data_IF_798415811501
#
_entry.id   IF_798415811501
#
_cell.length_a   1.000
_cell.length_b   1.000
_cell.length_c   1.000
_cell.angle_alpha   90.00
_cell.angle_beta   90.00
_cell.angle_gamma   90.00
#
_symmetry.space_group_name_H-M   'P 1'
#
loop_
_entity.id
_entity.type
_entity.pdbx_description
1 polymer ?
#
# COMPACT_ATOMS: atom_id res chain seq x y z
N UNK A 1 17.63 -6.08 -10.60
CA UNK A 1 18.17 -7.15 -11.37
C UNK A 1 17.50 -7.09 -12.76
N UNK A 2 18.46 -7.73 -14.16
CA UNK A 2 17.85 -7.56 -15.62
C UNK A 2 16.93 -8.54 -15.58
N UNK A 3 15.66 -8.54 -15.98
CA UNK A 3 14.89 -9.59 -16.43
C UNK A 3 14.44 -9.53 -17.29
N UNK A 4 15.18 -11.02 -17.97
CA UNK A 4 15.17 -11.15 -19.68
C UNK A 4 15.88 -11.99 -19.66
N UNK A 5 16.97 -12.63 -19.08
CA UNK A 5 17.78 -14.11 -19.32
C UNK A 5 17.02 -15.10 -19.13
N UNK A 6 16.01 -15.55 -18.15
CA UNK A 6 15.64 -16.85 -17.88
C UNK A 6 14.33 -16.61 -18.90
N UNK A 7 13.41 -15.77 -19.20
CA UNK A 7 12.72 -15.87 -20.33
C UNK A 7 13.16 -15.70 -21.50
N UNK A 8 14.51 -15.49 -22.23
CA UNK A 8 14.83 -15.66 -23.44
C UNK A 8 15.30 -17.04 -23.15
N UNK A 9 15.84 -18.20 -22.62
CA UNK A 9 16.43 -19.53 -22.55
C UNK A 9 14.82 -19.70 -22.60
N UNK A 10 13.96 -20.08 -21.98
CA UNK A 10 12.73 -20.90 -22.19
C UNK A 10 12.16 -20.58 -23.00
N UNK A 11 11.44 -18.96 -24.01
CA UNK A 11 11.67 -19.42 -25.07
C UNK A 11 12.55 -19.57 -26.19
N UNK A 12 13.61 -19.75 -26.27
CA UNK A 12 14.91 -20.30 -27.62
C UNK A 12 14.57 -22.10 -27.04
N UNK A 13 14.52 -22.77 -25.77
CA UNK A 13 14.65 -23.63 -25.64
C UNK A 13 13.17 -24.52 -26.42
N UNK A 14 12.19 -23.69 -26.27
CA UNK A 14 10.93 -24.21 -26.92
C UNK A 14 10.58 -24.04 -27.99
N UNK A 15 11.26 -22.99 -28.40
CA UNK A 15 11.66 -22.65 -30.30
C UNK A 15 12.30 -24.30 -30.64
N UNK A 16 13.48 -24.64 -30.07
CA UNK A 16 14.14 -25.29 -30.70
C UNK A 16 13.21 -26.99 -30.47
N UNK A 17 12.92 -27.04 -29.53
CA UNK A 17 11.83 -28.43 -29.57
C UNK A 17 10.83 -28.27 -30.44
N UNK A 18 10.45 -27.20 -30.88
CA UNK A 18 9.14 -27.28 -31.91
C UNK A 18 9.40 -27.38 -33.60
N UNK A 19 11.06 -26.85 -34.00
CA UNK A 19 11.56 -26.66 -34.73
C UNK A 19 11.99 -28.40 -35.14
N UNK A 20 12.57 -29.18 -34.16
CA UNK A 20 12.89 -30.27 -33.88
C UNK A 20 11.28 -31.09 -34.21
N UNK A 21 10.44 -30.75 -33.75
CA UNK A 21 9.37 -31.83 -33.75
C UNK A 21 8.96 -31.42 -35.28
N UNK A 22 8.58 -30.71 -36.35
CA UNK A 22 8.20 -30.14 -37.44
C UNK A 22 9.42 -31.00 -38.64
N UNK A 23 10.86 -31.15 -38.35
CA UNK A 23 11.65 -31.66 -38.93
C UNK A 23 11.60 -33.21 -39.12
N UNK A 24 11.19 -33.77 -37.55
CA UNK A 24 10.64 -35.31 -37.46
C UNK A 24 9.83 -35.66 -38.56
N UNK A 25 8.44 -34.48 -38.60
CA UNK A 25 7.33 -34.54 -39.31
C UNK A 25 7.84 -34.72 -41.04
N UNK A 26 8.90 -33.74 -41.57
CA UNK A 26 9.01 -34.06 -42.24
C UNK A 26 9.69 -35.39 -43.42
N UNK A 27 10.48 -36.25 -42.50
CA UNK A 27 11.50 -37.57 -42.36
C UNK A 27 10.44 -38.88 -42.66
N UNK A 28 9.41 -38.39 -41.60
CA UNK A 28 8.07 -39.24 -41.63
C UNK A 28 7.05 -39.63 -42.55
N UNK A 29 7.20 -38.52 -43.31
CA UNK A 29 5.33 -38.79 -43.84
C UNK A 29 5.70 -38.68 -45.25
N UNK A 30 5.05 -39.09 -46.13
CA UNK A 30 5.71 -39.42 -47.50
C UNK A 30 5.08 -37.74 -48.56
N UNK A 31 5.86 -37.72 -49.82
CA UNK A 31 6.05 -36.45 -50.15
C UNK A 31 4.44 -35.75 -50.49
N UNK A 32 3.91 -36.59 -51.13
CA UNK A 32 2.70 -35.92 -51.60
C UNK A 32 1.59 -35.51 -50.28
N UNK A 33 2.17 -36.36 -48.96
CA UNK A 33 0.72 -35.60 -48.02
C UNK A 33 1.76 -35.04 -46.69
N UNK A 34 3.23 -34.46 -47.26
CA UNK A 34 3.86 -33.49 -45.96
C UNK A 34 3.20 -32.44 -45.72
N UNK A 35 2.89 -31.44 -46.74
CA UNK A 35 2.04 -30.65 -47.36
C UNK A 35 1.31 -30.49 -46.13
N UNK A 36 -0.31 -31.30 -46.31
CA UNK A 36 -1.19 -31.34 -45.40
C UNK A 36 -1.01 -31.43 -43.56
N UNK A 37 -0.15 -31.70 -43.66
CA UNK A 37 0.36 -32.10 -41.78
C UNK A 37 1.22 -30.81 -40.97
N UNK A 38 2.23 -30.52 -42.01
CA UNK A 38 3.00 -29.46 -41.97
C UNK A 38 2.49 -28.06 -41.81
N UNK A 39 1.39 -27.49 -42.58
CA UNK A 39 0.66 -26.40 -43.00
C UNK A 39 0.02 -26.09 -40.98
N UNK A 40 -0.69 -27.13 -41.21
CA UNK A 40 -1.90 -27.13 -39.82
C UNK A 40 -0.63 -26.88 -38.47
N UNK A 41 0.21 -28.16 -38.26
CA UNK A 41 1.53 -28.16 -37.36
C UNK A 41 2.08 -26.50 -37.16
N UNK A 42 2.22 -25.62 -38.34
CA UNK A 42 3.09 -25.15 -38.34
C UNK A 42 2.45 -23.82 -37.80
N UNK A 43 1.16 -23.53 -38.15
CA UNK A 43 -0.03 -22.88 -38.19
C UNK A 43 -0.24 -22.89 -35.86
N UNK A 44 -0.56 -23.91 -35.50
CA UNK A 44 -0.54 -24.17 -34.26
C UNK A 44 0.32 -23.83 -33.28
N UNK A 45 2.09 -23.91 -34.08
CA UNK A 45 2.90 -23.78 -33.45
C UNK A 45 3.08 -21.66 -33.43
N UNK A 46 2.92 -21.33 -34.03
CA UNK A 46 2.91 -19.87 -34.43
C UNK A 46 1.77 -19.47 -32.88
N UNK A 47 0.53 -19.99 -33.52
CA UNK A 47 -0.18 -19.62 -32.30
C UNK A 47 0.21 -19.80 -30.93
N UNK A 48 1.01 -20.61 -30.44
CA UNK A 48 1.83 -21.16 -29.25
C UNK A 48 2.38 -20.00 -28.90
N UNK A 49 2.99 -19.81 -29.80
CA UNK A 49 4.74 -19.38 -29.62
C UNK A 49 3.87 -17.29 -29.54
N UNK A 50 3.18 -16.85 -30.63
CA UNK A 50 2.34 -15.89 -29.80
C UNK A 50 1.11 -15.61 -28.64
N UNK A 51 0.63 -16.94 -28.47
CA UNK A 51 0.59 -16.66 -26.89
C UNK A 51 1.20 -16.72 -25.81
N UNK A 52 1.96 -17.86 -26.09
CA UNK A 52 3.29 -17.41 -24.90
C UNK A 52 4.06 -16.38 -24.57
N UNK A 53 4.29 -15.58 -25.79
CA UNK A 53 4.79 -14.40 -26.01
C UNK A 53 3.65 -13.33 -25.17
N UNK A 54 2.21 -13.22 -25.28
CA UNK A 54 1.08 -12.41 -24.77
C UNK A 54 0.90 -12.61 -23.04
N UNK A 55 1.22 -14.05 -22.91
CA UNK A 55 0.99 -14.31 -21.60
C UNK A 55 2.60 -13.72 -20.73
N UNK A 56 3.65 -13.88 -21.53
CA UNK A 56 4.62 -13.76 -20.54
C UNK A 56 5.03 -12.07 -20.28
N UNK A 57 3.96 -10.82 -21.56
CA UNK A 57 3.84 -9.70 -21.64
C UNK A 57 2.60 -9.49 -20.02
N UNK A 58 1.50 -9.92 -20.15
CA UNK A 58 0.51 -9.64 -19.44
C UNK A 58 1.38 -10.04 -17.61
N UNK A 59 2.11 -10.91 -17.53
CA UNK A 59 2.58 -10.98 -16.16
C UNK A 59 3.49 -10.34 -15.73
N UNK A 60 4.37 -9.70 -16.55
CA UNK A 60 5.45 -8.85 -16.54
C UNK A 60 4.92 -6.95 -16.14
N UNK A 61 3.88 -6.82 -17.21
CA UNK A 61 3.32 -6.02 -16.97
C UNK A 61 2.50 -5.67 -15.16
N UNK A 62 1.43 -6.70 -15.31
CA UNK A 62 1.17 -6.78 -14.12
C UNK A 62 2.24 -7.19 -12.28
N UNK A 63 3.06 -7.43 -12.94
CA UNK A 63 4.31 -7.53 -11.77
C UNK A 63 5.29 -6.11 -11.66
N UNK A 64 5.15 -5.45 -12.85
CA UNK A 64 5.49 -3.75 -12.77
C UNK A 64 4.59 -2.97 -12.11
N UNK A 65 3.26 -3.08 -12.67
CA UNK A 65 2.40 -2.47 -11.70
C UNK A 65 2.46 -2.61 -10.17
N UNK A 66 2.54 -4.02 -9.67
CA UNK A 66 2.43 -4.68 -8.91
C UNK A 66 3.74 -3.91 -7.67
N UNK A 67 4.62 -3.57 -8.49
CA UNK A 67 5.92 -3.16 -7.61
C UNK A 67 5.99 -1.88 -7.67
N UNK A 68 5.86 -1.32 -8.83
CA UNK A 68 5.44 0.57 -8.40
C UNK A 68 4.14 1.13 -7.15
N UNK A 69 3.12 0.39 -7.47
CA UNK A 69 2.43 -0.14 -6.41
C UNK A 69 2.87 -0.10 -5.06
N UNK A 70 3.57 -0.94 -4.72
CA UNK A 70 4.23 -1.46 -3.55
C UNK A 70 5.11 -0.53 -3.18
N UNK A 71 5.97 0.27 -4.31
CA UNK A 71 6.76 1.30 -3.82
C UNK A 71 6.73 2.49 -3.27
N UNK A 72 5.19 3.30 -4.10
CA UNK A 72 4.74 4.27 -4.08
C UNK A 72 3.86 4.24 -2.07
N UNK A 73 3.71 3.11 -2.10
CA UNK A 73 3.34 2.64 -0.80
C UNK A 73 4.00 2.93 0.52
N UNK A 74 5.04 2.49 0.08
CA UNK A 74 6.22 1.97 0.69
C UNK A 74 6.83 4.42 1.17
N UNK A 75 7.10 4.38 0.05
CA UNK A 75 7.15 5.79 0.06
C UNK A 75 6.35 6.83 0.98
N UNK A 76 5.04 6.93 0.57
CA UNK A 76 4.03 7.50 1.61
C UNK A 76 4.16 6.77 2.94
N UNK A 77 4.43 5.96 3.63
CA UNK A 77 4.49 5.07 4.84
C UNK A 77 6.15 5.62 5.58
N UNK A 78 7.29 6.10 4.38
CA UNK A 78 8.07 6.44 5.11
C UNK A 78 8.12 8.30 5.32
N UNK A 79 7.22 8.53 3.87
CA UNK A 79 7.20 10.07 4.76
C UNK A 79 6.51 10.20 6.35
N UNK A 80 5.34 9.71 6.44
CA UNK A 80 4.24 9.50 7.37
C UNK A 80 5.18 9.36 8.81
N UNK A 81 6.25 8.22 8.64
CA UNK A 81 7.23 8.09 9.89
C UNK A 81 8.12 9.15 9.90
N UNK A 82 8.72 9.74 8.70
CA UNK A 82 9.99 10.64 8.84
C UNK A 82 9.53 12.21 9.30
N UNK A 83 8.07 12.70 10.29
CA UNK A 83 7.53 13.47 10.84
C UNK A 83 7.53 13.06 11.91
N UNK A 84 8.69 14.53 12.46
CA UNK A 84 8.59 14.80 14.30
C UNK A 84 7.65 15.18 15.14
N UNK A 85 6.19 14.58 14.60
CA UNK A 85 5.23 15.02 14.95
C UNK A 85 4.10 13.83 15.01
N UNK A 86 3.37 13.36 16.10
CA UNK A 86 2.66 12.22 16.22
C UNK A 86 1.18 12.82 14.81
N UNK A 87 1.36 11.47 14.40
CA UNK A 87 0.38 11.61 13.14
C UNK A 87 -0.36 10.12 13.29
N UNK A 88 -1.56 10.54 13.22
CA UNK A 88 -2.90 9.40 13.15
C UNK A 88 -3.95 9.58 12.43
N UNK A 89 -4.60 8.57 12.19
CA UNK A 89 -5.61 7.91 11.55
C UNK A 89 -6.94 7.45 11.88
N UNK A 90 -7.67 7.82 12.08
CA UNK A 90 -9.12 7.07 12.47
C UNK A 90 -10.21 6.91 11.34
N UNK A 91 -10.83 5.85 12.04
CA UNK A 91 -11.92 5.60 11.08
C UNK A 91 -13.27 5.75 11.59
N UNK A 92 -14.24 6.03 10.56
CA UNK A 92 -15.74 6.32 11.08
C UNK A 92 -15.74 5.93 12.57
N UNK A 93 -15.68 5.24 13.01
CA UNK A 93 -15.89 4.50 14.44
C UNK A 93 -15.37 5.28 15.41
N UNK A 94 -13.99 6.60 15.20
CA UNK A 94 -13.63 6.96 16.09
C UNK A 94 -12.37 6.43 16.94
N UNK A 95 -11.70 5.25 16.17
CA UNK A 95 -10.86 4.37 16.68
C UNK A 95 -9.43 4.74 15.24
N UNK A 96 -8.72 4.57 16.01
CA UNK A 96 -7.31 4.41 15.55
C UNK A 96 -7.16 3.32 14.54
N UNK A 97 -6.77 3.55 13.32
CA UNK A 97 -6.37 2.78 12.11
C UNK A 97 -5.08 2.74 11.71
N UNK A 98 -4.54 3.84 12.01
CA UNK A 98 -2.82 4.41 11.84
C UNK A 98 -2.30 5.32 12.95
N UNK A 99 -1.49 4.92 13.41
CA UNK A 99 -0.52 5.82 14.19
C UNK A 99 1.31 5.66 13.82
N UNK A 100 2.03 6.64 13.42
CA UNK A 100 3.42 6.67 13.01
C UNK A 100 4.26 6.26 14.93
N UNK A 101 5.55 6.40 14.32
CA UNK A 101 6.37 5.89 15.61
C UNK A 101 6.38 7.46 16.49
N UNK A 102 6.22 8.53 16.02
CA UNK A 102 6.27 9.78 16.97
C UNK A 102 4.85 10.00 18.02
N UNK A 103 4.19 9.40 16.96
CA UNK A 103 2.75 9.17 18.85
C UNK A 103 2.93 8.38 19.25
N UNK A 104 3.75 7.13 18.99
CA UNK A 104 3.77 6.00 19.81
C UNK A 104 4.82 5.89 20.79
N UNK A 105 5.78 7.01 20.65
CA UNK A 105 6.73 7.33 21.68
C UNK A 105 6.70 8.42 22.31
N UNK A 106 5.33 9.70 22.04
CA UNK A 106 4.59 10.61 22.64
C UNK A 106 3.97 10.09 23.61
N UNK A 107 3.27 8.55 23.14
CA UNK A 107 2.29 8.23 24.74
C UNK A 107 3.20 6.68 25.38
N UNK A 108 4.69 6.72 24.82
CA UNK A 108 5.22 5.55 25.52
C UNK A 108 4.73 4.52 25.28
N UNK A 109 3.88 4.06 24.15
CA UNK A 109 3.28 2.92 23.49
C UNK A 109 3.73 2.43 22.25
N UNK A 110 3.47 1.17 22.39
CA UNK A 110 3.56 0.53 20.52
C UNK A 110 2.83 0.72 20.42
N UNK A 111 3.10 1.13 19.05
CA UNK A 111 1.60 0.79 18.06
C UNK A 111 0.73 0.19 17.73
N UNK A 112 0.90 -1.29 18.32
CA UNK A 112 -0.14 -2.75 18.26
C UNK A 112 -1.13 -2.62 19.37
N UNK A 113 -0.35 -1.65 20.60
CA UNK A 113 -1.57 -1.31 21.82
C UNK A 113 -2.12 0.05 21.47
N UNK A 114 -2.28 0.48 20.33
CA UNK A 114 -2.84 2.04 20.14
C UNK A 114 -3.80 1.86 19.01
N UNK A 115 -3.17 1.21 18.06
CA UNK A 115 -4.31 0.92 16.82
C UNK A 115 -5.39 -0.38 16.95
N UNK A 116 -6.46 0.46 17.20
CA UNK A 116 -7.80 -0.22 17.30
C UNK A 116 -8.75 0.35 18.77
N UNK A 117 -7.63 0.91 19.62
CA UNK A 117 -8.30 1.92 20.38
C UNK A 117 -8.62 3.38 20.05
N UNK A 118 -9.24 4.27 21.14
CA UNK A 118 -10.02 5.54 20.77
C UNK A 118 -9.04 6.46 21.31
N UNK A 119 -9.07 8.07 20.96
CA UNK A 119 -8.63 9.24 21.44
C UNK A 119 -8.78 9.30 22.87
N UNK A 120 -10.04 9.10 23.37
CA UNK A 120 -10.63 9.21 24.49
C UNK A 120 -9.60 8.15 25.87
N UNK A 121 -9.21 7.23 25.37
CA UNK A 121 -8.18 6.43 25.89
C UNK A 121 -6.82 6.97 26.70
N UNK A 122 -6.22 8.15 25.99
CA UNK A 122 -5.57 8.91 26.27
C UNK A 122 -5.02 9.99 26.31
N UNK A 123 -6.79 10.38 26.15
CA UNK A 123 -6.74 11.94 27.22
C UNK A 123 -7.00 11.92 28.30
N UNK A 124 -6.67 12.80 28.62
CA UNK A 124 -7.05 13.48 30.07
C UNK A 124 -8.29 13.70 30.40
N UNK A 125 -9.32 13.19 31.33
CA UNK A 125 -10.51 12.94 31.27
C UNK A 125 -11.50 14.70 31.16
N UNK A 126 -10.55 15.68 32.04
CA UNK A 126 -11.57 16.94 31.79
C UNK A 126 -11.40 17.51 30.28
N UNK A 127 -10.27 16.62 29.55
CA UNK A 127 -10.13 17.09 28.29
C UNK A 127 -10.97 16.73 26.97
N UNK A 128 -11.54 15.62 27.62
CA UNK A 128 -12.82 14.67 26.77
C UNK A 128 -13.45 15.71 26.18
N UNK A 129 -13.62 16.90 26.53
CA UNK A 129 -14.87 17.57 25.86
C UNK A 129 -13.86 18.25 24.55
N UNK A 130 -13.33 18.48 24.66
CA UNK A 130 -12.03 19.10 23.41
C UNK A 130 -12.42 18.24 21.62
N UNK A 131 -11.84 16.96 22.52
CA UNK A 131 -12.18 15.54 21.22
C UNK A 131 -13.40 15.47 20.82
N UNK A 132 -14.91 15.62 21.44
CA UNK A 132 -15.86 15.77 21.46
C UNK A 132 -16.22 16.89 20.02
N UNK A 133 -16.18 17.94 20.81
CA UNK A 133 -16.33 18.94 19.52
C UNK A 133 -15.43 19.23 18.63
N UNK A 134 -14.59 18.62 18.58
CA UNK A 134 -13.38 18.38 17.38
C UNK A 134 -13.99 17.52 16.74
N UNK A 135 -14.39 16.14 16.96
CA UNK A 135 -15.61 15.00 16.46
C UNK A 135 -16.93 15.64 15.61
N UNK A 136 -17.42 16.48 16.64
CA UNK A 136 -18.30 17.39 15.72
C UNK A 136 -18.36 17.91 14.48
N UNK A 137 -17.00 19.07 14.53
CA UNK A 137 -16.44 19.86 13.41
C UNK A 137 -16.31 19.30 12.35
N UNK A 138 -15.35 17.91 12.47
CA UNK A 138 -14.88 17.32 11.28
C UNK A 138 -16.07 16.08 11.10
N UNK A 139 -17.37 16.03 11.55
CA UNK A 139 -18.66 15.29 10.80
C UNK A 139 -19.46 16.69 10.10
N UNK A 140 -18.71 17.56 10.63
CA UNK A 140 -19.19 18.79 9.48
C UNK A 140 -18.39 19.18 7.92
N UNK A 141 -17.25 18.11 8.10
CA UNK A 141 -15.94 18.63 6.84
C UNK A 141 -15.54 19.69 7.36
N UNK A 142 -15.54 19.77 8.12
CA UNK A 142 -14.72 21.34 8.46
C UNK A 142 -13.16 20.47 9.90
N UNK A 143 -12.13 21.26 9.20
CA UNK A 143 -10.90 21.01 10.18
C UNK A 143 -11.03 22.07 11.41
N UNK A 144 -10.24 21.72 12.50
CA UNK A 144 -10.05 22.95 13.21
C UNK A 144 -8.76 21.93 14.39
N UNK A 145 -8.46 22.72 14.97
CA UNK A 145 -6.83 22.63 16.07
C UNK A 145 -7.45 23.12 17.34
N UNK A 146 -6.86 22.45 18.27
CA UNK A 146 -6.83 22.66 19.34
C UNK A 146 -6.16 22.33 20.54
N UNK A 147 -5.72 22.49 21.69
CA UNK A 147 -5.01 21.85 22.93
C UNK A 147 -5.67 20.88 23.64
N UNK A 148 -4.74 19.74 24.24
CA UNK A 148 -5.60 18.76 25.10
C UNK A 148 -4.27 18.33 25.61
N UNK A 149 -4.21 17.99 26.43
CA UNK A 149 -3.28 17.11 27.35
C UNK A 149 -3.36 15.24 27.41
N UNK A 150 -2.51 14.49 26.72
CA UNK A 150 -2.57 13.10 26.80
C UNK A 150 -1.75 12.58 27.91
N UNK A 151 -2.21 11.57 28.67
CA UNK A 151 -1.77 10.71 29.56
C UNK A 151 -1.01 9.50 28.73
N UNK A 152 0.31 9.54 29.04
CA UNK A 152 1.49 8.78 28.93
C UNK A 152 1.21 7.30 29.60
N UNK A 153 2.08 6.19 29.10
CA UNK A 153 2.25 5.27 29.65
C UNK A 153 2.36 4.96 31.32
N UNK A 154 3.46 6.52 31.63
CA UNK A 154 4.46 6.50 32.72
C UNK A 154 3.67 7.17 33.95
N UNK A 155 1.68 7.50 33.51
CA UNK A 155 1.40 8.12 34.12
C UNK A 155 1.62 9.94 34.20
N UNK A 156 2.39 10.19 33.30
CA UNK A 156 2.57 11.33 32.93
C UNK A 156 1.29 12.11 32.09
N UNK A 157 1.62 13.84 32.19
CA UNK A 157 0.59 14.11 31.13
C UNK A 157 1.46 15.00 29.77
N UNK A 158 1.60 14.97 28.73
CA UNK A 158 1.76 16.26 27.88
C UNK A 158 0.91 16.75 27.09
N UNK A 159 1.31 18.46 27.16
CA UNK A 159 -0.14 19.14 26.33
C UNK A 159 0.67 19.00 25.20
N UNK A 160 -0.49 19.25 24.19
CA UNK A 160 -0.22 18.55 22.72
C UNK A 160 -1.27 19.83 21.83
N UNK A 161 -0.12 20.20 20.70
CA UNK A 161 -1.67 20.70 20.08
C UNK A 161 -1.99 19.63 18.86
N UNK A 162 -3.14 19.60 18.70
CA UNK A 162 -4.45 18.13 17.58
C UNK A 162 -4.43 19.17 16.41
N UNK A 163 -4.81 19.12 15.51
CA UNK A 163 -4.70 19.48 14.08
C UNK A 163 -5.75 18.52 13.70
N UNK A 164 -6.43 18.27 13.25
CA UNK A 164 -7.47 17.60 12.43
C UNK A 164 -8.32 17.60 11.62
N UNK A 165 -8.19 17.03 10.58
CA UNK A 165 -9.34 17.11 8.99
C UNK A 165 -9.89 16.08 8.67
N UNK A 166 -10.67 15.99 8.48
CA UNK A 166 -12.09 14.91 7.64
C UNK A 166 -11.36 13.90 6.84
N UNK A 167 -11.51 12.64 6.71
CA UNK A 167 -11.11 11.94 5.70
C UNK A 167 -12.06 11.54 4.92
N UNK A 168 -12.42 12.26 3.76
CA UNK A 168 -13.00 11.74 2.58
C UNK A 168 -13.14 11.09 1.33
N UNK A 169 -14.08 9.32 1.36
CA UNK A 169 -13.61 8.72 0.09
C UNK A 169 -14.99 8.85 -0.15
N UNK A 170 -14.95 9.65 -1.43
CA UNK A 170 -16.39 9.56 -2.31
C UNK A 170 -17.23 10.14 -1.69
N UNK A 171 -16.98 11.43 -1.55
CA UNK A 171 -18.06 12.08 -0.90
C UNK A 171 -18.33 11.85 0.13
N UNK A 172 -18.53 10.94 1.16
CA UNK A 172 -18.75 10.46 2.54
C UNK A 172 -17.32 10.28 3.44
N UNK A 173 -17.31 10.90 4.40
CA UNK A 173 -16.42 10.59 5.48
C UNK A 173 -16.15 9.37 5.97
N UNK A 174 -15.27 8.71 5.86
CA UNK A 174 -14.44 7.77 6.37
C UNK A 174 -13.57 7.75 7.52
N UNK A 175 -13.72 9.01 8.29
CA UNK A 175 -12.43 9.14 9.27
C UNK A 175 -11.63 10.41 9.37
N UNK A 176 -11.22 10.52 10.32
CA UNK A 176 -9.99 11.72 10.32
C UNK A 176 -8.59 11.62 10.23
N UNK A 177 -8.01 12.26 9.47
CA UNK A 177 -6.28 12.70 9.48
C UNK A 177 -6.27 13.24 11.32
N UNK A 178 -5.12 13.49 11.66
CA UNK A 178 -5.08 14.05 12.72
C UNK A 178 -3.44 14.49 12.88
N UNK A 179 -2.45 15.35 13.25
CA UNK A 179 -1.61 15.50 13.00
C UNK A 179 -1.17 15.87 15.17
N UNK A 180 -0.21 15.82 15.61
CA UNK A 180 0.01 15.94 17.41
C UNK A 180 1.30 16.52 17.63
N UNK A 181 1.70 17.94 17.93
CA UNK A 181 2.42 18.23 18.29
C UNK A 181 2.63 18.59 19.69
N UNK A 182 4.02 18.52 20.54
CA UNK A 182 4.16 18.59 21.66
C UNK A 182 4.41 20.60 21.71
N UNK A 183 3.44 20.52 22.50
CA UNK A 183 4.00 22.53 22.93
C UNK A 183 4.93 21.80 24.47
N UNK A 184 5.86 22.88 23.99
CA UNK A 184 7.02 23.04 24.88
C UNK A 184 7.15 24.03 25.53
N UNK A 185 7.07 23.54 26.87
CA UNK A 185 6.99 24.90 27.42
C UNK A 185 8.31 25.89 27.04
N UNK A 186 7.51 26.97 26.61
CA UNK A 186 8.38 28.23 26.68
C UNK A 186 9.11 28.43 27.92
N UNK A 187 10.33 28.13 28.33
CA UNK A 187 11.04 28.64 29.53
C UNK A 187 10.66 30.17 29.25
N UNK A 188 9.92 30.74 29.97
CA UNK A 188 9.72 32.42 30.08
C UNK A 188 11.17 32.66 31.02
N UNK A 189 12.33 33.02 30.37
CA UNK A 189 13.33 33.50 31.10
C UNK A 189 13.46 34.86 31.73
#
# INVERSE_FOLDING_TARGET
MKPGLFELRGAYALFSLLALDSFLVVLLVPRPAAYWVLLPLLLVQLGAAWLALRVVNVVRDHRLLKESYEQELDFARQIMESVDHGLTVLDNGGRYVYVNSAYADLLGLPVSEIVGRTPFDFTVHEDHIHLKRARDVRHQGHSDTYRTRLKRVDGSEIEVQITGTPRLHHGRMVGDFTTVVPIRAELVN
#
